data_IF_622234047542
#
_entry.id   IF_622234047542
#
_cell.length_a   1.000
_cell.length_b   1.000
_cell.length_c   1.000
_cell.angle_alpha   90.00
_cell.angle_beta   90.00
_cell.angle_gamma   90.00
#
_symmetry.space_group_name_H-M   'P 1'
#
loop_
_entity.id
_entity.type
_entity.pdbx_description
1 polymer ?
#
# COMPACT_ATOMS: atom_id res chain seq x y z
N UNK A 1 23.78 -15.36 17.48
CA UNK A 1 24.26 -14.69 16.29
C UNK A 1 23.07 -14.52 15.10
N UNK A 2 23.19 -13.66 14.47
CA UNK A 2 22.28 -13.47 13.50
C UNK A 2 23.07 -13.13 11.55
N UNK A 3 22.66 -13.50 10.81
CA UNK A 3 22.37 -13.05 9.45
C UNK A 3 21.93 -12.09 8.89
N UNK A 4 22.39 -10.74 8.80
CA UNK A 4 21.90 -9.73 7.95
C UNK A 4 22.19 -9.50 6.89
N UNK A 5 21.52 -9.55 5.55
CA UNK A 5 21.96 -9.32 4.15
C UNK A 5 21.67 -7.76 3.65
N UNK A 6 22.67 -7.65 2.59
CA UNK A 6 22.27 -6.41 2.32
C UNK A 6 22.31 -6.36 0.65
N UNK A 7 21.96 -5.34 -0.21
CA UNK A 7 22.59 -5.10 -1.37
C UNK A 7 22.24 -3.14 -1.76
N UNK A 8 23.14 -3.21 -3.11
CA UNK A 8 23.23 -2.16 -3.34
C UNK A 8 23.64 -2.00 -4.54
N UNK A 9 23.53 -0.66 -5.53
CA UNK A 9 24.32 -0.78 -6.82
C UNK A 9 24.82 0.48 -7.01
N UNK A 10 25.49 0.69 -8.05
CA UNK A 10 26.30 2.23 -8.14
C UNK A 10 25.88 2.23 -9.86
N UNK A 11 25.80 3.72 -10.07
CA UNK A 11 25.96 4.19 -11.35
C UNK A 11 27.11 4.13 -12.12
N UNK A 12 27.97 3.82 -11.92
CA UNK A 12 29.48 3.55 -12.84
C UNK A 12 30.41 3.36 -11.26
N UNK A 13 31.37 2.23 -12.44
CA UNK A 13 32.12 2.10 -12.18
C UNK A 13 33.33 2.91 -11.98
N UNK A 14 33.00 3.50 -10.25
CA UNK A 14 34.70 4.18 -9.98
C UNK A 14 34.49 4.32 -8.53
N UNK A 15 35.93 4.39 -8.19
CA UNK A 15 35.90 4.44 -6.32
C UNK A 15 35.13 5.42 -5.53
N UNK A 16 34.73 6.54 -6.20
CA UNK A 16 33.87 7.52 -5.34
C UNK A 16 31.84 6.97 -5.25
N UNK A 17 31.81 6.28 -6.55
CA UNK A 17 30.59 5.87 -6.54
C UNK A 17 30.24 4.69 -5.44
N UNK A 18 31.39 3.89 -5.56
CA UNK A 18 31.54 2.60 -5.04
C UNK A 18 31.40 2.93 -3.31
N UNK A 19 32.54 4.30 -3.21
CA UNK A 19 32.57 4.31 -1.61
C UNK A 19 31.27 4.78 -0.90
N UNK A 20 30.62 5.52 -1.64
CA UNK A 20 29.55 6.37 -1.45
C UNK A 20 28.39 5.21 -1.10
N UNK A 21 28.39 4.27 -2.37
CA UNK A 21 27.15 2.88 -2.06
C UNK A 21 27.82 2.13 -0.65
N UNK A 22 28.70 1.96 -0.70
CA UNK A 22 29.18 0.97 0.57
C UNK A 22 29.10 1.65 1.95
N UNK A 23 29.31 2.89 2.13
CA UNK A 23 28.94 3.20 3.14
C UNK A 23 27.82 3.78 3.71
N UNK A 24 27.25 4.14 2.53
CA UNK A 24 25.32 4.01 3.10
C UNK A 24 24.71 3.00 3.13
N UNK A 25 25.30 1.57 2.47
CA UNK A 25 24.40 0.51 2.74
C UNK A 25 25.00 -0.20 4.02
N UNK A 26 26.10 0.30 4.27
CA UNK A 26 26.57 -0.53 6.18
C UNK A 26 26.02 0.33 6.86
N UNK A 27 26.34 1.89 6.85
CA UNK A 27 25.39 2.19 7.50
C UNK A 27 23.91 2.21 8.14
N UNK A 28 23.08 1.71 7.01
CA UNK A 28 21.44 1.62 6.95
C UNK A 28 21.56 0.55 7.86
N UNK A 29 22.20 -0.69 7.13
CA UNK A 29 22.30 -1.74 7.98
C UNK A 29 22.75 -1.44 9.81
N UNK A 30 23.52 -0.45 10.06
CA UNK A 30 23.64 -0.58 11.38
C UNK A 30 22.63 0.11 11.83
N UNK A 31 21.77 0.79 11.54
CA UNK A 31 21.15 2.41 11.87
C UNK A 31 20.04 1.29 12.12
N UNK A 32 19.37 0.78 10.67
CA UNK A 32 17.90 -0.36 10.99
C UNK A 32 18.09 -1.82 11.15
N UNK A 33 19.27 -2.13 12.50
CA UNK A 33 19.46 -3.42 12.94
C UNK A 33 20.10 -2.76 14.56
N UNK A 34 20.31 -1.71 15.21
CA UNK A 34 20.47 -0.76 15.89
C UNK A 34 21.28 -1.80 16.69
N UNK A 35 22.79 -1.65 15.62
CA UNK A 35 24.13 -2.27 16.09
C UNK A 35 25.29 -1.65 16.41
N UNK A 36 25.48 -1.71 17.68
CA UNK A 36 26.78 -1.45 17.64
C UNK A 36 27.85 -1.77 17.01
N UNK A 37 28.95 -1.25 17.08
CA UNK A 37 30.19 -1.81 16.37
C UNK A 37 30.88 -3.20 17.30
N UNK A 38 31.06 -3.36 18.57
CA UNK A 38 31.40 -4.58 19.27
C UNK A 38 30.49 -5.61 18.96
N UNK A 39 28.76 -5.91 18.59
CA UNK A 39 28.10 -6.30 18.13
C UNK A 39 28.44 -7.32 16.60
N UNK A 40 29.05 -6.53 15.83
CA UNK A 40 29.81 -6.66 14.16
C UNK A 40 30.76 -8.19 14.57
N UNK A 41 30.71 -9.28 14.33
CA UNK A 41 31.64 -9.92 14.18
C UNK A 41 32.31 -10.24 12.89
N UNK A 42 32.18 -10.37 11.71
CA UNK A 42 32.64 -9.78 10.25
C UNK A 42 31.22 -9.06 9.49
N UNK A 43 32.22 -8.95 8.16
CA UNK A 43 31.73 -8.12 7.15
C UNK A 43 32.40 -9.04 5.95
N UNK A 44 31.10 -9.91 5.40
CA UNK A 44 31.43 -10.62 4.12
C UNK A 44 30.83 -9.39 2.96
N UNK A 45 31.66 -8.98 2.03
CA UNK A 45 31.12 -8.54 0.53
C UNK A 45 31.45 -9.43 -0.41
N UNK A 46 30.44 -9.06 -1.10
CA UNK A 46 30.93 -9.10 -3.11
C UNK A 46 30.13 -8.40 -3.75
N UNK A 47 30.81 -8.27 -5.30
CA UNK A 47 30.61 -7.37 -6.12
C UNK A 47 30.19 -8.56 -7.56
N UNK A 48 29.66 -8.33 -8.48
CA UNK A 48 29.23 -8.43 -9.62
C UNK A 48 30.46 -8.36 -10.72
N UNK A 49 30.94 -9.08 -11.25
CA UNK A 49 31.77 -8.96 -12.89
C UNK A 49 32.65 -7.69 -12.91
N UNK A 50 31.44 -6.38 -13.01
CA UNK A 50 31.72 -5.61 -13.53
C UNK A 50 31.90 -4.61 -12.80
N UNK A 51 32.46 -4.85 -11.66
CA UNK A 51 33.05 -3.77 -10.47
C UNK A 51 34.41 -4.33 -10.43
N UNK A 52 35.37 -3.15 -11.31
CA UNK A 52 36.63 -3.67 -10.95
C UNK A 52 37.77 -2.65 -10.57
N UNK A 53 36.69 -1.03 -10.22
CA UNK A 53 38.04 0.31 -10.09
C UNK A 53 38.03 -0.19 -8.64
N UNK A 54 37.48 -0.21 -7.98
CA UNK A 54 37.81 -0.20 -6.11
C UNK A 54 37.32 -1.93 -5.56
N UNK A 55 38.14 -1.83 -4.58
CA UNK A 55 37.57 -2.79 -3.39
C UNK A 55 36.20 -2.39 -2.62
N UNK A 56 34.97 -3.49 -2.24
CA UNK A 56 33.88 -2.85 -1.68
C UNK A 56 34.47 -3.02 0.22
N UNK A 57 35.50 -3.92 0.39
CA UNK A 57 36.22 -4.22 1.56
C UNK A 57 37.29 -2.93 1.72
N UNK A 58 37.57 -2.56 1.16
CA UNK A 58 38.62 -1.23 1.62
C UNK A 58 37.45 0.04 1.36
N UNK A 59 36.75 0.08 0.65
CA UNK A 59 35.52 0.95 0.73
C UNK A 59 34.79 0.99 2.35
N UNK A 60 34.61 -0.16 2.94
CA UNK A 60 34.25 -0.35 4.25
C UNK A 60 34.67 -0.07 5.40
N UNK A 61 36.12 -0.12 5.33
CA UNK A 61 37.11 0.08 6.20
C UNK A 61 37.43 1.80 6.15
N UNK A 62 37.07 2.39 5.15
CA UNK A 62 37.39 3.71 4.82
C UNK A 62 36.12 4.34 5.60
N UNK A 63 34.81 3.92 5.72
CA UNK A 63 33.48 4.25 6.01
C UNK A 63 33.71 3.51 7.31
N UNK A 64 34.60 3.39 8.18
CA UNK A 64 34.90 3.34 9.45
C UNK A 64 34.53 1.86 10.13
N UNK A 65 34.68 1.01 9.25
CA UNK A 65 34.00 -0.42 9.21
C UNK A 65 35.81 -1.42 9.71
N UNK A 66 36.75 -0.53 10.35
CA UNK A 66 38.09 -1.21 10.47
C UNK A 66 38.46 -2.01 12.10
N UNK A 67 37.27 -2.34 12.76
CA UNK A 67 36.89 -3.25 14.01
C UNK A 67 36.56 -4.91 13.87
N UNK A 68 36.10 -4.94 12.59
CA UNK A 68 35.63 -6.56 12.40
C UNK A 68 36.18 -7.02 11.41
N UNK A 69 36.07 -8.04 10.81
CA UNK A 69 36.84 -8.57 10.35
C UNK A 69 36.29 -8.57 8.69
N UNK A 70 36.74 -8.37 7.46
CA UNK A 70 36.38 -7.91 6.56
C UNK A 70 36.76 -9.01 5.67
N UNK A 71 35.54 -9.52 4.52
CA UNK A 71 36.30 -10.66 3.54
C UNK A 71 35.66 -10.00 2.33
N UNK A 72 36.27 -9.99 0.70
CA UNK A 72 35.79 -10.01 -0.23
C UNK A 72 35.23 -10.70 -1.30
N UNK A 73 34.62 -10.99 -2.27
CA UNK A 73 35.06 -12.33 -3.22
C UNK A 73 34.07 -11.45 -5.04
N UNK A 74 34.43 -11.88 -5.80
CA UNK A 74 33.59 -11.54 -7.22
C UNK A 74 32.87 -12.14 -7.20
N UNK A 75 31.69 -12.23 -7.89
CA UNK A 75 30.60 -13.17 -8.35
C UNK A 75 30.53 -13.60 -9.25
N UNK A 76 29.96 -14.95 -9.55
CA UNK A 76 30.32 -15.02 -10.81
C UNK A 76 29.32 -14.56 -11.85
N UNK A 77 29.48 -14.06 -13.10
CA UNK A 77 29.41 -13.49 -14.38
C UNK A 77 27.73 -14.48 -14.48
N UNK A 78 26.81 -13.92 -14.26
CA UNK A 78 25.18 -14.68 -14.68
C UNK A 78 24.16 -13.80 -15.95
N UNK A 79 24.22 -14.23 -16.89
CA UNK A 79 23.53 -13.72 -17.72
C UNK A 79 22.22 -13.34 -17.62
N UNK A 80 22.19 -11.88 -17.47
CA UNK A 80 20.58 -11.28 -17.04
C UNK A 80 20.24 -10.93 -15.54
N UNK A 81 21.61 -11.10 -14.62
CA UNK A 81 21.65 -10.59 -13.03
C UNK A 81 21.84 -9.50 -13.24
N UNK A 82 21.28 -8.41 -12.10
CA UNK A 82 21.55 -7.35 -11.71
C UNK A 82 23.08 -7.21 -11.75
N UNK A 83 23.40 -5.88 -13.12
CA UNK A 83 24.71 -5.14 -13.10
C UNK A 83 25.33 -4.00 -11.89
N UNK A 84 26.44 -3.75 -11.70
CA UNK A 84 26.86 -2.93 -10.75
C UNK A 84 26.31 -3.07 -9.24
N UNK A 85 26.36 -4.50 -9.10
CA UNK A 85 25.82 -4.55 -7.79
C UNK A 85 27.13 -5.11 -6.66
N UNK A 86 27.02 -4.29 -5.31
CA UNK A 86 27.55 -4.80 -4.29
C UNK A 86 26.89 -5.30 -3.15
N UNK A 87 26.76 -6.80 -2.52
CA UNK A 87 26.42 -7.26 -2.05
C UNK A 87 27.31 -7.46 -0.54
N UNK A 88 26.44 -7.43 0.74
CA UNK A 88 26.94 -7.41 1.99
C UNK A 88 26.25 -8.75 2.57
N UNK A 89 26.63 -9.29 3.72
CA UNK A 89 26.52 -10.20 5.08
C UNK A 89 26.91 -9.67 6.01
N UNK A 90 26.22 -9.26 6.81
CA UNK A 90 27.15 -8.78 8.02
C UNK A 90 26.11 -10.18 8.65
N UNK A 91 27.56 -10.35 9.51
CA UNK A 91 27.30 -11.34 10.80
C UNK A 91 27.44 -10.81 12.04
N UNK A 92 26.21 -10.65 12.96
CA UNK A 92 26.50 -9.75 13.90
C UNK A 92 25.65 -11.02 15.54
N UNK A 93 26.23 -10.56 16.04
CA UNK A 93 25.60 -11.12 18.08
C UNK A 93 24.19 -10.41 17.90
N UNK A 94 23.04 -11.12 19.10
CA UNK A 94 21.83 -10.56 19.21
C UNK A 94 21.15 -11.61 19.07
N UNK A 95 19.73 -11.79 19.53
CA UNK A 95 18.55 -12.55 18.96
C UNK A 95 17.46 -12.05 18.41
N UNK A 96 17.61 -10.50 18.17
CA UNK A 96 16.22 -9.80 17.27
C UNK A 96 16.35 -10.21 15.73
N UNK A 97 15.14 -10.30 15.14
CA UNK A 97 15.10 -10.97 13.89
C UNK A 97 15.69 -9.45 13.40
N UNK A 98 16.64 -10.31 11.58
CA UNK A 98 17.45 -9.42 11.37
C UNK A 98 16.70 -8.52 10.04
N UNK A 99 17.02 -7.08 10.06
CA UNK A 99 16.44 -6.58 8.97
C UNK A 99 17.16 -6.01 7.79
N UNK A 100 16.81 -6.85 6.47
CA UNK A 100 17.62 -7.16 5.50
C UNK A 100 17.66 -5.72 4.88
N UNK A 101 18.43 -5.30 4.04
CA UNK A 101 18.73 -3.89 3.74
C UNK A 101 18.72 -3.88 1.98
N UNK A 102 17.74 -3.70 1.17
CA UNK A 102 17.83 -3.54 0.06
C UNK A 102 18.00 -2.03 -0.89
N UNK A 103 19.29 -0.91 -1.30
CA UNK A 103 19.01 0.13 -1.55
C UNK A 103 19.34 0.16 -3.32
N UNK A 104 18.53 1.59 -3.95
CA UNK A 104 18.58 1.74 -5.17
C UNK A 104 18.42 0.45 -6.06
N UNK A 105 19.41 0.22 -7.18
CA UNK A 105 18.61 -1.03 -7.55
C UNK A 105 18.00 -2.10 -7.75
N UNK A 106 19.57 -2.67 -6.11
CA UNK A 106 19.55 -4.01 -5.58
C UNK A 106 17.84 -4.08 -5.11
N UNK A 107 17.35 -3.07 -4.33
CA UNK A 107 15.92 -3.32 -4.11
C UNK A 107 14.89 -4.32 -4.77
N UNK A 108 15.36 -3.88 -6.10
CA UNK A 108 14.11 -4.99 -6.88
C UNK A 108 14.59 -6.66 -7.01
N UNK A 109 15.88 -6.65 -6.34
CA UNK A 109 16.02 -8.02 -5.60
C UNK A 109 15.34 -8.85 -4.64
N UNK A 110 14.44 -8.18 -4.18
CA UNK A 110 13.69 -8.20 -2.89
C UNK A 110 12.37 -7.60 -2.50
N UNK A 111 11.78 -7.68 -3.76
CA UNK A 111 10.21 -6.84 -3.77
C UNK A 111 9.25 -7.48 -2.62
N UNK A 112 9.76 -8.16 -1.95
CA UNK A 112 9.20 -8.53 -1.08
C UNK A 112 9.56 -8.13 0.57
N UNK A 113 10.44 -7.42 0.61
CA UNK A 113 10.88 -6.51 1.76
C UNK A 113 10.93 -5.31 1.56
N UNK A 114 10.34 -5.03 -0.11
CA UNK A 114 10.42 -2.99 0.02
C UNK A 114 8.60 -3.43 -0.39
N UNK A 115 7.74 -2.71 1.01
CA UNK A 115 6.62 -2.49 1.09
C UNK A 115 6.28 -1.21 0.18
N UNK A 116 5.26 -1.30 -0.37
CA UNK A 116 4.80 0.01 -0.71
C UNK A 116 2.78 0.15 -0.59
N UNK A 117 2.70 1.12 -0.88
CA UNK A 117 1.29 1.38 -0.42
C UNK A 117 0.86 1.93 -2.36
N UNK A 118 -0.81 1.63 -2.86
CA UNK A 118 -1.63 2.23 -3.57
C UNK A 118 -2.41 2.81 -3.19
N UNK A 119 -2.78 3.70 -3.53
CA UNK A 119 -4.04 4.54 -2.92
C UNK A 119 -4.38 4.80 -4.00
N UNK A 120 -6.26 4.39 -4.09
CA UNK A 120 -7.09 4.72 -5.58
C UNK A 120 -7.83 5.46 -4.93
N UNK A 121 -8.36 6.41 -5.10
CA UNK A 121 -9.38 7.44 -4.29
C UNK A 121 -10.46 7.58 -5.94
N UNK A 122 -11.32 8.06 -5.28
CA UNK A 122 -12.47 8.54 -6.31
C UNK A 122 -13.79 8.45 -6.19
N UNK A 123 -14.77 8.63 -6.77
CA UNK A 123 -16.30 8.89 -6.90
C UNK A 123 -16.62 7.45 -6.76
N UNK A 124 -17.86 7.36 -6.41
CA UNK A 124 -18.53 6.05 -6.35
C UNK A 124 -19.06 5.87 -8.09
N UNK A 125 -18.67 4.47 -8.64
CA UNK A 125 -19.12 4.03 -9.50
C UNK A 125 -18.06 3.96 -10.64
N UNK A 126 -16.91 4.64 -10.23
CA UNK A 126 -15.95 4.84 -11.55
C UNK A 126 -15.21 3.87 -11.67
N UNK A 127 -15.25 2.63 -11.40
CA UNK A 127 -14.77 1.45 -11.59
C UNK A 127 -13.56 1.17 -10.58
N UNK A 128 -13.07 1.82 -9.96
CA UNK A 128 -12.16 2.12 -8.91
C UNK A 128 -11.56 0.39 -8.28
N UNK A 129 -12.97 -0.24 -7.43
CA UNK A 129 -12.88 -0.98 -6.80
C UNK A 129 -12.05 -2.75 -7.81
N UNK A 130 -13.00 -2.57 -8.85
CA UNK A 130 -12.64 -3.44 -9.68
C UNK A 130 -11.02 -3.34 -10.11
N UNK A 131 -10.92 -2.05 -10.24
CA UNK A 131 -9.07 -1.80 -11.14
C UNK A 131 -8.38 -1.81 -9.75
N UNK A 132 -8.88 -1.85 -8.55
CA UNK A 132 -7.60 -1.96 -7.49
C UNK A 132 -7.71 -3.47 -7.03
N UNK A 133 -8.90 -4.36 -7.73
CA UNK A 133 -8.89 -5.71 -7.32
C UNK A 133 -8.02 -6.76 -8.36
N UNK A 134 -8.32 -6.26 -9.40
CA UNK A 134 -7.38 -6.75 -10.19
C UNK A 134 -5.88 -6.38 -10.74
N UNK A 135 -5.13 -4.96 -10.10
CA UNK A 135 -4.13 -4.15 -9.85
C UNK A 135 -3.50 -5.29 -8.43
N UNK A 136 -4.35 -5.77 -7.11
CA UNK A 136 -3.71 -6.03 -6.35
C UNK A 136 -3.44 -7.35 -6.51
N UNK A 137 -3.95 -8.31 -7.55
CA UNK A 137 -4.32 -9.72 -7.93
C UNK A 137 -2.83 -9.48 -8.87
N UNK A 138 -2.19 -8.76 -10.01
CA UNK A 138 -1.18 -8.66 -10.75
C UNK A 138 0.18 -8.26 -10.19
N UNK A 139 -0.11 -7.59 -8.77
CA UNK A 139 1.39 -7.17 -7.53
C UNK A 139 1.57 -8.27 -7.10
N UNK A 140 0.60 -9.21 -7.05
CA UNK A 140 0.42 -10.00 -5.53
C UNK A 140 0.75 -9.31 -4.79
N UNK A 141 -0.02 -8.28 -4.27
CA UNK A 141 -0.23 -7.84 -2.68
C UNK A 141 -1.72 -7.61 -2.33
N UNK A 142 -1.49 -6.96 -0.81
CA UNK A 142 -3.25 -7.28 -0.21
C UNK A 142 -3.91 -5.81 -1.10
N UNK A 143 -5.31 -6.36 -1.37
CA UNK A 143 -6.40 -5.41 -2.19
C UNK A 143 -7.49 -5.35 -0.44
N UNK A 144 -7.24 -3.83 0.01
CA UNK A 144 -8.46 -3.69 0.86
C UNK A 144 -9.29 -2.58 0.69
N UNK A 145 -10.78 -3.20 0.53
CA UNK A 145 -12.04 -2.17 0.35
C UNK A 145 -12.07 -1.68 1.54
N UNK A 146 -11.58 -0.19 1.73
CA UNK A 146 -11.99 0.31 3.23
C UNK A 146 -13.93 0.95 3.14
N UNK A 147 -14.29 0.89 2.12
CA UNK A 147 -15.80 1.16 2.11
C UNK A 147 -16.26 -0.32 2.47
N UNK A 148 -16.00 -1.25 2.69
CA UNK A 148 -16.43 -2.51 3.47
C UNK A 148 -16.18 -2.05 4.82
N UNK A 149 -15.07 -1.45 5.48
CA UNK A 149 -15.20 -1.36 7.03
C UNK A 149 -15.96 -0.38 7.21
N UNK A 150 -16.37 0.94 6.77
CA UNK A 150 -17.50 1.67 7.24
C UNK A 150 -18.83 0.98 6.47
N UNK A 151 -18.99 0.05 5.85
CA UNK A 151 -20.18 -0.46 5.89
C UNK A 151 -20.42 -1.53 7.15
N UNK A 152 -18.92 -1.78 7.57
CA UNK A 152 -19.49 -2.68 8.47
C UNK A 152 -19.61 -1.75 9.71
N UNK A 153 -19.05 -0.59 10.16
CA UNK A 153 -19.73 0.32 11.16
C UNK A 153 -21.15 0.92 11.01
N UNK A 154 -21.45 0.76 9.56
CA UNK A 154 -22.92 1.10 9.22
C UNK A 154 -23.93 -0.21 9.95
N UNK A 155 -23.94 -1.34 9.59
CA UNK A 155 -24.30 -2.21 9.62
C UNK A 155 -24.55 -2.57 11.29
N UNK A 156 -23.42 -2.54 11.92
CA UNK A 156 -23.81 -2.33 13.42
C UNK A 156 -24.40 -1.24 14.20
N UNK A 157 -24.16 -0.22 14.00
CA UNK A 157 -25.24 1.17 14.24
C UNK A 157 -26.50 0.65 13.45
N UNK A 158 -27.29 0.35 12.95
CA UNK A 158 -29.01 -0.71 12.26
C UNK A 158 -28.90 -1.54 12.71
N UNK A 159 -27.88 -2.93 13.17
CA UNK A 159 -28.87 -3.57 14.27
C UNK A 159 -28.94 -3.61 15.48
N UNK A 160 -27.92 -2.15 15.89
CA UNK A 160 -28.27 -1.74 17.38
C UNK A 160 -29.23 -0.88 17.50
N UNK A 161 -30.00 -0.05 15.80
CA UNK A 161 -30.80 1.01 16.52
C UNK A 161 -29.99 1.94 16.78
N UNK A 162 -29.32 2.08 16.38
CA UNK A 162 -28.71 3.58 16.69
C UNK A 162 -28.52 4.67 16.12
N UNK A 163 -29.29 5.95 16.41
CA UNK A 163 -28.97 7.06 15.55
C UNK A 163 -27.84 7.63 15.11
N UNK A 164 -28.01 8.22 13.84
CA UNK A 164 -26.76 8.96 13.09
C UNK A 164 -26.62 9.90 13.93
N UNK A 165 -26.35 10.68 14.81
CA UNK A 165 -26.27 11.75 16.08
C UNK A 165 -24.81 11.39 16.99
N UNK A 166 -23.95 12.53 16.91
CA UNK A 166 -22.87 12.56 17.08
C UNK A 166 -22.43 11.74 18.87
N UNK A 167 -23.58 12.55 19.70
CA UNK A 167 -23.44 11.35 20.91
C UNK A 167 -23.55 9.73 21.11
N UNK A 168 -24.30 9.98 20.06
CA UNK A 168 -24.87 7.97 19.81
C UNK A 168 -23.54 7.40 18.92
N UNK A 169 -23.32 7.73 18.10
CA UNK A 169 -22.12 6.99 17.19
C UNK A 169 -21.04 7.31 18.01
N UNK A 170 -20.40 8.01 19.05
CA UNK A 170 -19.43 8.27 20.05
C UNK A 170 -19.90 7.09 20.70
N UNK A 171 -21.11 7.25 21.05
CA UNK A 171 -20.99 6.14 22.61
C UNK A 171 -20.77 4.87 21.96
N UNK A 172 -21.35 3.93 20.30
CA UNK A 172 -21.12 3.09 19.61
C UNK A 172 -19.56 2.51 19.34
N UNK A 173 -19.25 3.69 19.09
CA UNK A 173 -17.38 3.51 18.51
C UNK A 173 -16.85 2.68 19.14
N UNK A 174 -16.38 2.29 20.40
CA UNK A 174 -15.95 1.40 21.42
C UNK A 174 -16.39 -0.28 21.12
N UNK A 175 -17.34 -0.19 21.14
CA UNK A 175 -18.38 -1.65 20.91
C UNK A 175 -17.96 -2.04 19.38
N UNK A 176 -17.41 -1.42 18.29
CA UNK A 176 -17.21 -2.12 17.03
C UNK A 176 -16.02 -2.68 16.76
N UNK A 177 -16.35 -4.17 17.50
CA UNK A 177 -15.48 -5.29 17.07
C UNK A 177 -15.17 -5.41 15.19
N UNK A 178 -14.52 -4.81 14.90
CA UNK A 178 -14.12 -5.11 13.59
C UNK A 178 -12.89 -5.96 12.58
N UNK A 179 -13.04 -7.08 12.24
CA UNK A 179 -11.91 -7.58 11.66
C UNK A 179 -11.50 -7.35 10.46
N UNK A 180 -10.71 -7.10 9.71
CA UNK A 180 -10.25 -7.85 8.22
C UNK A 180 -9.50 -9.37 8.68
N UNK A 181 -9.59 -9.97 7.38
CA UNK A 181 -9.17 -11.19 7.27
C UNK A 181 -8.97 -11.57 5.99
N UNK A 182 -7.94 -12.10 5.19
CA UNK A 182 -7.85 -12.47 3.64
C UNK A 182 -7.71 -13.91 3.80
N UNK A 183 -9.04 -14.71 3.00
CA UNK A 183 -9.32 -16.18 2.50
C UNK A 183 -9.57 -16.65 1.07
N UNK A 184 -8.97 -17.57 0.93
CA UNK A 184 -9.08 -17.66 -0.63
C UNK A 184 -8.91 -16.35 -1.88
N UNK A 185 -8.11 -15.68 -1.45
CA UNK A 185 -7.54 -14.25 -2.31
C UNK A 185 -8.81 -13.58 -2.26
N UNK A 186 -9.60 -13.25 -1.23
CA UNK A 186 -11.41 -12.37 -1.06
C UNK A 186 -10.66 -11.94 0.70
N UNK A 187 -11.11 -10.68 0.37
CA UNK A 187 -11.33 -9.86 1.79
C UNK A 187 -12.48 -10.53 2.14
N UNK A 188 -12.21 -10.78 3.31
CA UNK A 188 -13.55 -11.15 4.75
C UNK A 188 -13.95 -10.05 5.16
N UNK A 189 -14.97 -9.46 5.80
CA UNK A 189 -15.17 -8.65 7.12
C UNK A 189 -15.84 -8.90 8.08
N UNK A 190 -15.12 -9.34 9.24
CA UNK A 190 -16.03 -9.71 10.57
C UNK A 190 -16.15 -8.62 11.01
N UNK A 191 -17.61 -8.63 11.73
CA UNK A 191 -18.44 -7.85 12.94
C UNK A 191 -18.81 -8.35 14.04
N UNK A 192 -18.46 -8.39 14.94
CA UNK A 192 -18.67 -8.90 16.52
C UNK A 192 -18.21 -10.58 16.01
N UNK A 193 -17.15 -10.73 15.65
CA UNK A 193 -16.84 -12.30 15.41
C UNK A 193 -17.72 -13.18 14.40
N UNK A 194 -18.68 -12.03 13.72
CA UNK A 194 -19.41 -12.89 12.65
C UNK A 194 -18.98 -12.56 11.34
N UNK A 195 -18.81 -13.06 10.50
CA UNK A 195 -18.30 -12.69 8.28
C UNK A 195 -19.83 -12.23 8.04
N UNK A 196 -19.32 -11.15 7.99
CA UNK A 196 -20.60 -9.69 7.21
C UNK A 196 -20.47 -9.29 5.86
N UNK A 197 -19.63 -9.89 5.35
CA UNK A 197 -18.72 -10.08 4.12
C UNK A 197 -20.20 -9.37 3.06
N UNK A 198 -20.76 -10.86 2.92
CA UNK A 198 -22.26 -10.29 1.86
C UNK A 198 -23.43 -9.50 2.44
N UNK A 199 -23.63 -9.14 3.89
CA UNK A 199 -24.70 -8.24 4.70
C UNK A 199 -24.13 -6.63 4.57
N UNK A 200 -22.92 -6.56 4.46
CA UNK A 200 -22.81 -5.13 4.34
C UNK A 200 -22.33 -4.96 2.98
N UNK A 201 -23.54 -5.17 1.46
CA UNK A 201 -23.45 -4.93 0.31
C UNK A 201 -24.53 -4.67 0.21
N UNK A 202 -25.89 -4.57 1.41
CA UNK A 202 -27.35 -4.23 0.95
C UNK A 202 -27.45 -2.90 0.67
N UNK A 203 -28.45 -2.31 -0.18
CA UNK A 203 -28.24 -1.03 -0.52
C UNK A 203 -28.48 -0.17 0.65
N UNK A 204 -29.30 -0.48 1.56
CA UNK A 204 -30.21 -0.22 3.00
C UNK A 204 -28.35 0.34 3.87
N UNK A 205 -27.53 -0.63 3.98
CA UNK A 205 -26.21 -0.70 4.40
C UNK A 205 -25.19 0.49 3.88
N UNK A 206 -25.06 0.52 2.74
CA UNK A 206 -24.33 1.16 1.77
C UNK A 206 -24.85 2.66 2.01
N UNK A 207 -26.39 3.25 1.66
CA UNK A 207 -26.53 4.34 2.02
C UNK A 207 -26.07 4.92 3.91
N UNK A 208 -26.41 4.07 5.05
CA UNK A 208 -25.97 4.40 6.35
C UNK A 208 -24.42 4.77 6.14
N UNK A 209 -24.05 3.76 5.40
CA UNK A 209 -22.11 3.80 5.52
C UNK A 209 -21.55 5.46 5.15
N UNK A 210 -22.89 5.87 3.93
CA UNK A 210 -22.47 7.76 3.82
C UNK A 210 -22.88 8.16 4.49
N UNK A 211 -23.58 7.96 5.27
CA UNK A 211 -23.91 8.67 6.68
C UNK A 211 -22.83 8.55 8.08
N UNK A 212 -22.43 7.57 8.15
CA UNK A 212 -21.58 7.16 9.27
C UNK A 212 -19.93 7.58 8.84
N UNK A 213 -19.50 7.77 7.68
CA UNK A 213 -18.42 7.88 7.66
C UNK A 213 -18.58 9.60 7.80
N UNK A 214 -18.84 9.87 8.00
CA UNK A 214 -19.13 11.53 8.15
C UNK A 214 -18.55 12.34 10.03
N UNK A 215 -18.80 10.55 10.70
CA UNK A 215 -18.44 10.85 12.32
C UNK A 215 -17.12 10.61 12.60
N UNK A 216 -16.41 11.49 13.15
CA UNK A 216 -14.87 11.76 13.30
C UNK A 216 -14.16 10.37 13.90
N UNK A 217 -15.20 10.15 14.93
CA UNK A 217 -14.27 8.82 16.06
C UNK A 217 -14.70 7.53 14.94
N UNK A 218 -15.56 7.17 14.45
CA UNK A 218 -15.27 6.12 13.15
C UNK A 218 -14.50 6.06 11.70
N UNK A 219 -14.24 7.64 11.80
CA UNK A 219 -12.89 7.50 11.01
C UNK A 219 -11.58 7.74 11.85
N UNK A 220 -11.35 8.29 12.66
CA UNK A 220 -10.25 7.63 13.70
C UNK A 220 -9.90 6.42 13.38
N UNK A 221 -10.85 5.94 14.45
CA UNK A 221 -10.98 3.99 14.48
C UNK A 221 -10.69 3.75 12.86
N UNK A 222 -10.97 3.96 12.29
CA UNK A 222 -11.14 3.17 10.32
C UNK A 222 -9.71 3.42 10.04
N UNK A 223 -9.58 4.74 9.85
CA UNK A 223 -8.28 5.04 9.50
C UNK A 223 -6.82 4.37 10.07
N UNK A 224 -6.75 4.24 11.82
CA UNK A 224 -6.16 4.15 12.10
C UNK A 224 -5.71 2.22 11.95
N UNK A 225 -7.11 1.53 11.68
CA UNK A 225 -7.12 0.32 11.58
C UNK A 225 -6.30 0.12 9.91
N UNK A 226 -6.66 0.95 9.31
CA UNK A 226 -6.33 0.88 7.53
C UNK A 226 -4.76 1.37 7.48
N UNK A 227 -4.10 1.92 8.89
CA UNK A 227 -2.97 2.34 8.51
C UNK A 227 -2.00 0.96 9.10
N UNK A 228 -2.20 0.39 9.87
CA UNK A 228 -1.90 -0.84 11.06
C UNK A 228 -1.82 -1.51 9.39
N UNK A 229 -3.03 -2.36 8.90
CA UNK A 229 -3.01 -3.29 7.94
C UNK A 229 -1.77 -2.51 6.69
N UNK A 230 -1.94 -1.57 6.37
CA UNK A 230 -0.98 -1.21 5.34
C UNK A 230 0.90 -0.85 5.88
N UNK A 231 1.06 -0.74 7.01
CA UNK A 231 2.04 -0.63 7.63
C UNK A 231 3.19 -2.24 7.81
N UNK A 232 2.22 -3.56 7.55
CA UNK A 232 2.61 -4.49 7.54
C UNK A 232 3.03 -5.39 5.95
N UNK A 233 2.12 -5.07 5.31
CA UNK A 233 2.59 -5.37 3.89
C UNK A 233 2.62 -4.31 2.54
N UNK A 234 2.58 -4.68 1.75
CA UNK A 234 2.28 -4.16 0.52
C UNK A 234 0.99 -4.20 -0.14
N UNK A 235 0.00 -2.85 -0.62
CA UNK A 235 -0.99 -3.51 -0.73
C UNK A 235 -1.81 -1.70 -1.68
N UNK A 236 -2.77 -2.25 -2.20
CA UNK A 236 -3.58 -1.45 -3.15
C UNK A 236 -5.23 -1.33 -1.86
N UNK A 237 -5.31 0.08 -1.66
CA UNK A 237 -6.03 0.45 -0.83
C UNK A 237 -7.19 1.28 -1.83
N UNK A 238 -8.63 1.11 -1.92
CA UNK A 238 -9.48 1.88 -2.53
C UNK A 238 -10.27 2.63 -1.33
N UNK A 239 -10.62 3.68 -2.21
CA UNK A 239 -11.51 4.44 -0.98
C UNK A 239 -11.73 5.99 -1.53
N UNK A 240 -11.97 6.97 -0.71
CA UNK A 240 -12.24 8.31 -0.81
C UNK A 240 -11.20 9.58 -0.60
N UNK A 241 -10.30 8.96 0.47
CA UNK A 241 -9.48 9.73 1.10
C UNK A 241 -8.20 9.06 1.55
N UNK A 242 -7.86 8.31 1.01
CA UNK A 242 -6.42 7.36 0.94
C UNK A 242 -5.38 7.61 0.81
N UNK A 243 -5.15 9.05 -0.24
CA UNK A 243 -4.41 9.24 -0.24
C UNK A 243 -4.29 11.11 0.33
N UNK A 244 -4.82 10.83 0.53
CA UNK A 244 -5.15 12.50 1.24
C UNK A 244 -4.63 12.59 2.66
N UNK A 245 -5.91 11.45 3.10
CA UNK A 245 -5.48 11.16 5.03
C UNK A 245 -5.26 9.64 5.53
N UNK A 246 -5.61 8.89 4.97
CA UNK A 246 -4.66 7.83 5.12
C UNK A 246 -3.71 7.44 4.97
N UNK A 247 -3.38 7.66 4.37
CA UNK A 247 -1.61 6.98 3.74
C UNK A 247 -1.03 8.21 2.87
N UNK A 248 -1.11 9.48 3.26
CA UNK A 248 -0.34 10.86 2.96
C UNK A 248 0.61 10.68 2.28
N UNK A 249 1.57 9.88 2.56
CA UNK A 249 3.17 9.23 1.76
C UNK A 249 2.86 8.09 1.36
N UNK A 250 2.36 8.12 0.62
CA UNK A 250 1.73 6.71 -0.13
C UNK A 250 2.80 6.69 -1.54
N UNK A 251 3.16 5.87 -2.13
CA UNK A 251 4.49 5.87 -3.05
C UNK A 251 3.85 6.03 -4.37
N UNK A 252 2.46 5.56 -4.64
CA UNK A 252 1.67 5.12 -5.42
C UNK A 252 0.33 6.19 -4.89
N UNK A 253 -0.61 7.37 -5.88
CA UNK A 253 -1.45 7.63 -5.79
C UNK A 253 -2.21 7.86 -7.14
N UNK A 254 -3.73 7.54 -7.05
CA UNK A 254 -4.33 7.18 -8.15
C UNK A 254 -5.79 8.11 -8.20
N UNK A 255 -6.38 9.28 -8.70
CA UNK A 255 -7.56 9.58 -8.29
C UNK A 255 -8.43 8.86 -9.79
N UNK A 256 -9.23 7.95 -9.63
CA UNK A 256 -9.82 7.32 -10.66
C UNK A 256 -11.66 8.19 -10.76
N UNK A 257 -11.78 8.41 -11.84
CA UNK A 257 -12.80 9.40 -11.82
C UNK A 257 -13.89 8.67 -13.17
N UNK A 258 -15.08 8.90 -13.69
CA UNK A 258 -15.53 9.11 -15.01
C UNK A 258 -17.01 10.14 -14.95
N UNK A 259 -17.34 10.22 -15.68
CA UNK A 259 -18.63 10.96 -15.75
C UNK A 259 -19.73 10.33 -15.42
N UNK A 260 -20.81 11.29 -14.60
CA UNK A 260 -22.01 10.80 -14.02
C UNK A 260 -23.01 10.06 -14.72
N UNK A 261 -23.06 10.40 -16.12
CA UNK A 261 -23.65 9.25 -16.89
C UNK A 261 -22.95 8.08 -17.19
N UNK A 262 -21.65 7.38 -17.03
CA UNK A 262 -21.18 6.53 -17.62
C UNK A 262 -21.19 5.77 -16.22
N UNK A 263 -21.03 6.22 -14.64
CA UNK A 263 -21.18 5.66 -14.04
C UNK A 263 -22.69 5.15 -13.20
N UNK A 264 -23.56 5.92 -13.61
CA UNK A 264 -25.03 5.30 -13.41
C UNK A 264 -25.28 4.30 -14.09
N UNK A 265 -24.70 4.47 -16.25
CA UNK A 265 -24.77 3.47 -16.78
C UNK A 265 -24.36 2.08 -15.94
N UNK A 266 -23.17 1.84 -15.85
CA UNK A 266 -22.31 0.91 -14.69
C UNK A 266 -22.95 0.26 -13.69
N UNK A 267 -23.33 1.11 -12.78
CA UNK A 267 -24.23 1.01 -11.97
C UNK A 267 -25.08 0.40 -12.03
N UNK A 268 -26.16 0.88 -12.86
CA UNK A 268 -27.81 0.36 -13.55
C UNK A 268 -27.10 -1.31 -14.14
N UNK A 269 -26.33 -1.50 -14.85
CA UNK A 269 -26.18 -2.88 -15.11
C UNK A 269 -25.72 -3.71 -14.31
N UNK A 270 -24.72 -3.23 -13.23
CA UNK A 270 -24.57 -4.18 -11.84
C UNK A 270 -26.29 -4.63 -11.44
N UNK A 271 -26.59 -3.63 -11.45
CA UNK A 271 -28.11 -3.92 -10.99
C UNK A 271 -29.25 -4.85 -11.03
N UNK A 272 -29.05 -4.82 -12.49
CA UNK A 272 -29.81 -5.48 -13.38
C UNK A 272 -29.63 -7.14 -13.79
N UNK A 273 -27.84 -6.99 -13.78
CA UNK A 273 -27.00 -8.65 -13.30
C UNK A 273 -28.11 -9.27 -11.85
N UNK A 274 -28.12 -8.46 -10.86
CA UNK A 274 -28.76 -9.01 -9.61
C UNK A 274 -30.10 -8.98 -9.92
N UNK A 275 -30.82 -8.91 -10.72
CA UNK A 275 -32.30 -8.59 -10.90
C UNK A 275 -32.90 -7.82 -10.49
N UNK A 276 -32.53 -6.41 -9.84
CA UNK A 276 -33.42 -5.22 -9.75
C UNK A 276 -33.75 -4.35 -10.95
N UNK A 277 -34.90 -4.23 -10.99
CA UNK A 277 -35.53 -2.96 -11.70
C UNK A 277 -34.13 -1.85 -11.71
N UNK A 278 -33.76 -0.99 -12.60
CA UNK A 278 -33.08 0.41 -12.45
C UNK A 278 -34.11 1.26 -13.11
N UNK A 279 -34.04 2.52 -12.75
CA UNK A 279 -33.90 3.73 -13.04
C UNK A 279 -32.46 4.52 -13.22
N UNK A 280 -32.22 4.53 -14.21
CA UNK A 280 -30.97 4.94 -14.89
C UNK A 280 -30.96 6.13 -14.26
N UNK A 281 -31.89 7.52 -14.51
CA UNK A 281 -31.81 8.83 -14.66
C UNK A 281 -31.56 9.07 -12.83
N UNK A 282 -32.89 8.07 -12.25
CA UNK A 282 -32.66 8.69 -10.52
C UNK A 282 -31.45 7.98 -10.26
N UNK A 283 -30.84 6.55 -10.81
CA UNK A 283 -29.04 6.31 -9.89
C UNK A 283 -28.17 7.25 -10.26
N UNK A 284 -28.15 8.37 -11.71
CA UNK A 284 -27.32 9.01 -11.53
C UNK A 284 -27.65 9.86 -10.83
N UNK A 285 -28.54 11.19 -10.20
CA UNK A 285 -29.27 11.52 -9.45
C UNK A 285 -28.63 11.27 -8.19
N UNK A 286 -28.91 9.96 -7.68
CA UNK A 286 -28.03 9.59 -6.18
C UNK A 286 -26.40 9.30 -6.21
N UNK A 287 -26.21 9.35 -7.34
CA UNK A 287 -24.41 9.46 -7.65
C UNK A 287 -23.95 10.90 -7.47
N UNK A 288 -24.67 11.76 -7.86
CA UNK A 288 -24.13 12.83 -8.09
C UNK A 288 -25.12 14.03 -6.58
N UNK A 289 -25.37 13.52 -5.91
CA UNK A 289 -26.32 13.92 -4.26
C UNK A 289 -24.92 13.06 -3.52
N UNK A 290 -24.42 12.08 -3.68
CA UNK A 290 -23.32 10.82 -3.22
C UNK A 290 -21.98 11.90 -2.79
N UNK A 291 -21.68 12.04 -4.17
CA UNK A 291 -20.42 12.86 -4.54
C UNK A 291 -20.57 14.26 -4.27
N UNK A 292 -21.40 15.56 -4.19
CA UNK A 292 -21.43 16.31 -3.50
C UNK A 292 -21.24 16.21 -1.74
N UNK A 293 -22.55 14.78 -1.18
CA UNK A 293 -22.03 14.57 0.57
C UNK A 293 -20.57 14.49 0.75
N UNK A 294 -19.73 13.19 -0.40
CA UNK A 294 -18.40 12.84 0.00
C UNK A 294 -17.26 14.49 -0.13
N UNK A 295 -18.01 14.98 -1.58
CA UNK A 295 -17.18 16.45 -1.65
C UNK A 295 -17.13 17.63 -0.90
N UNK A 296 -17.94 17.55 -0.13
CA UNK A 296 -18.54 18.42 0.98
C UNK A 296 -18.61 18.81 2.29
N UNK A 297 -18.24 17.57 2.63
CA UNK A 297 -17.97 16.54 4.36
C UNK A 297 -17.06 17.93 5.07
N UNK A 298 -17.76 18.03 6.31
CA UNK A 298 -16.21 19.01 6.98
C UNK A 298 -15.06 18.29 7.31
N UNK A 299 -15.07 16.39 7.55
CA UNK A 299 -13.98 15.55 7.60
C UNK A 299 -13.52 14.95 6.46
N UNK A 300 -12.16 15.17 6.07
CA UNK A 300 -11.96 14.28 5.13
C UNK A 300 -12.52 14.31 3.78
N UNK A 301 -13.26 15.75 3.10
CA UNK A 301 -13.63 15.80 1.74
C UNK A 301 -12.85 14.54 0.63
N UNK A 302 -13.49 13.76 -0.26
CA UNK A 302 -13.48 13.36 -1.13
C UNK A 302 -12.45 14.87 -2.53
N UNK A 303 -11.33 14.47 -2.13
CA UNK A 303 -10.45 15.38 -3.39
C UNK A 303 -9.10 14.57 -4.13
N UNK A 304 -8.83 14.76 -5.18
CA UNK A 304 -7.37 14.41 -5.40
C UNK A 304 -6.78 15.10 -4.36
N UNK A 305 -5.23 13.51 -3.96
CA UNK A 305 -4.17 14.50 -3.76
C UNK A 305 -3.10 15.27 -4.98
N UNK A 306 -2.43 16.57 -4.27
CA UNK A 306 -1.89 17.28 -5.30
C UNK A 306 -0.78 16.51 -5.91
N UNK A 307 -0.48 15.45 -5.73
CA UNK A 307 1.12 14.55 -5.87
C UNK A 307 -0.43 12.76 -6.59
N UNK A 308 -1.24 13.20 -6.62
CA UNK A 308 -1.92 11.83 -7.35
C UNK A 308 -2.26 11.92 -8.71
N UNK A 309 -2.03 11.03 -9.35
CA UNK A 309 -2.34 10.54 -11.35
C UNK A 309 -3.65 11.09 -10.99
N UNK A 310 -4.09 11.47 -11.84
CA UNK A 310 -5.88 12.06 -12.61
C UNK A 310 -5.98 10.71 -14.01
N UNK A 311 -7.01 9.27 -13.30
CA UNK A 311 -7.17 8.53 -14.67
C UNK A 311 -8.65 8.84 -14.61
N UNK A 312 -9.37 9.46 -15.94
CA UNK A 312 -10.27 9.63 -16.11
C UNK A 312 -10.50 8.09 -17.16
N UNK A 313 -12.12 7.74 -16.35
CA UNK A 313 -12.34 5.95 -16.78
C UNK A 313 -13.40 5.51 -18.06
N UNK A 314 -13.65 7.33 -18.29
CA UNK A 314 -15.25 7.30 -19.08
C UNK A 314 -15.52 6.54 -20.31
N UNK A 315 -13.80 6.75 -21.08
CA UNK A 315 -13.80 5.72 -21.97
C UNK A 315 -13.15 4.89 -22.19
N UNK A 316 -12.87 3.91 -21.19
CA UNK A 316 -11.64 3.14 -20.90
C UNK A 316 -12.38 1.49 -20.37
N UNK A 317 -11.74 0.68 -20.87
CA UNK A 317 -12.29 -0.93 -20.33
C UNK A 317 -11.42 -1.07 -19.06
N UNK A 318 -11.89 -1.66 -18.20
CA UNK A 318 -11.17 -2.26 -17.14
C UNK A 318 -9.86 -2.13 -17.00
N UNK A 319 -9.44 -3.56 -18.22
CA UNK A 319 -8.12 -4.08 -18.26
C UNK A 319 -7.62 -2.82 -18.85
N UNK A 320 -7.99 -1.28 -19.45
CA UNK A 320 -6.82 -0.19 -19.74
C UNK A 320 -6.88 -0.20 -18.85
N UNK A 321 -7.26 0.70 -17.81
CA UNK A 321 -7.24 1.08 -16.45
C UNK A 321 -6.00 0.27 -15.98
N UNK A 322 -6.28 -0.64 -15.48
CA UNK A 322 -5.42 -1.95 -14.77
C UNK A 322 -3.99 -1.33 -15.31
N UNK A 323 -3.77 -1.71 -16.57
CA UNK A 323 -2.79 -1.26 -17.65
C UNK A 323 -2.41 -0.38 -17.28
N UNK A 324 -2.58 1.12 -17.16
CA UNK A 324 -2.30 2.13 -17.02
C UNK A 324 -1.60 2.49 -15.78
N UNK A 325 -2.57 1.69 -14.90
CA UNK A 325 -1.55 2.59 -13.61
C UNK A 325 -0.73 1.56 -13.51
N UNK A 326 -0.73 0.12 -13.63
CA UNK A 326 0.69 -0.64 -13.58
C UNK A 326 1.91 -0.32 -14.30
N UNK A 327 1.45 0.66 -15.55
CA UNK A 327 2.67 1.48 -15.99
C UNK A 327 2.83 2.51 -15.51
N UNK A 328 2.40 2.92 -15.07
CA UNK A 328 2.76 4.01 -14.15
C UNK A 328 3.84 3.45 -12.84
N UNK A 329 3.10 2.50 -12.00
CA UNK A 329 4.02 2.16 -10.94
C UNK A 329 4.96 1.95 -11.26
N UNK A 330 5.25 1.21 -12.15
CA UNK A 330 6.73 0.86 -13.26
C UNK A 330 7.57 1.57 -13.90
N UNK A 331 7.21 3.01 -14.16
CA UNK A 331 7.93 3.76 -14.05
C UNK A 331 8.42 4.66 -13.25
N UNK A 332 7.98 4.15 -11.85
CA UNK A 332 8.64 4.81 -10.52
C UNK A 332 9.30 3.85 -9.93
N UNK A 333 9.42 2.76 -10.19
CA UNK A 333 10.25 1.43 -9.58
C UNK A 333 11.58 1.35 -10.57
#
# INVERSE_FOLDING_TARGET
MRAIRGATTIEKDCAEDIRAAVAELLGAIQEKNALAPEDIICILLSNTSDIVSYYPAKAAREAGFSFCALYSSAEPAITGSLRLCIRVMVLADGDVAPKHIYLRGAANLRKDLHKFAVALDGPSGSGKSTAAKLLAKELNVLYLDTGAMYRACALKALKDGVPFTDGAVEALTPSIDLRIAYENGAQHTYLDGKDVSEEIRRPEVSMAASKISAFSCIREKMVDMQRKIAAEQSCVLDGRDIGTVVLPDAEFKFFITADAATRAQRRGKELAEKGFAVDIQKLKEEIEERDRNDSTRSNSPLRRAEDAVLVDTSDMTIDEVVSYIRKKIQEKV
#
